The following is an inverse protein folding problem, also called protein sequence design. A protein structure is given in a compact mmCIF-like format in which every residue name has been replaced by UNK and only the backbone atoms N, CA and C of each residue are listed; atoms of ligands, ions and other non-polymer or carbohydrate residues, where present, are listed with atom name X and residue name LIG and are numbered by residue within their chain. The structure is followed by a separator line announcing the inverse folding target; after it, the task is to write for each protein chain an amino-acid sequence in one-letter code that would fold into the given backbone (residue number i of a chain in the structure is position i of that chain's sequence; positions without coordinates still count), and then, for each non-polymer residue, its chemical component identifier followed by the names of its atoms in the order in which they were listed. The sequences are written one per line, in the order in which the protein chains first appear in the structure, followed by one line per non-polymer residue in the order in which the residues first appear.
data_IF_687659030619
#
_entry.id   IF_687659030619
#
_cell.length_a   1.000
_cell.length_b   1.000
_cell.length_c   1.000
_cell.angle_alpha   90.00
_cell.angle_beta   90.00
_cell.angle_gamma   90.00
#
_symmetry.space_group_name_H-M   'P 1'
#
loop_
_entity.id
_entity.type
_entity.pdbx_description
1 polymer ?
#
# COMPACT_ATOMS: atom_id res chain seq x y z
N UNK A 1 -30.34 12.70 -62.82
CA UNK A 1 -31.57 11.75 -62.90
C UNK A 1 -31.16 10.39 -62.14
N UNK A 2 -30.83 9.72 -62.94
CA UNK A 2 -30.26 8.09 -62.03
C UNK A 2 -28.96 8.55 -61.72
N UNK A 3 -28.34 8.34 -62.48
CA UNK A 3 -26.57 8.85 -62.08
C UNK A 3 -26.65 9.52 -60.90
N UNK A 4 -26.55 10.86 -60.85
CA UNK A 4 -27.07 11.68 -59.39
C UNK A 4 -27.03 11.35 -58.41
N UNK A 5 -28.58 10.32 -58.89
CA UNK A 5 -29.11 9.56 -57.17
C UNK A 5 -28.33 8.50 -56.63
N UNK A 6 -27.71 8.02 -57.83
CA UNK A 6 -26.24 6.91 -57.71
C UNK A 6 -25.24 7.21 -56.71
N UNK A 7 -24.97 8.66 -57.28
CA UNK A 7 -23.73 9.21 -56.42
C UNK A 7 -23.77 9.82 -55.64
N UNK A 8 -25.15 10.54 -55.04
CA UNK A 8 -25.46 11.03 -53.95
C UNK A 8 -25.82 10.03 -52.89
N UNK A 9 -26.51 8.64 -53.27
CA UNK A 9 -26.73 7.71 -52.20
C UNK A 9 -25.10 7.03 -51.80
N UNK A 10 -24.40 7.24 -53.10
CA UNK A 10 -22.87 6.46 -52.63
C UNK A 10 -22.02 7.42 -51.49
N UNK A 11 -22.14 8.57 -51.58
CA UNK A 11 -21.71 9.61 -50.63
C UNK A 11 -22.56 9.34 -49.30
N UNK A 12 -23.84 9.55 -49.43
CA UNK A 12 -24.51 9.53 -48.14
C UNK A 12 -24.08 8.02 -47.31
N UNK A 13 -23.76 6.88 -48.02
CA UNK A 13 -23.78 5.91 -47.14
C UNK A 13 -22.18 5.49 -46.76
N UNK A 14 -21.18 6.41 -47.53
CA UNK A 14 -19.93 6.59 -47.07
C UNK A 14 -20.22 7.35 -45.72
N UNK A 15 -20.58 8.74 -45.62
CA UNK A 15 -20.29 9.65 -44.65
C UNK A 15 -21.35 8.92 -43.07
N UNK A 16 -22.40 7.87 -43.43
CA UNK A 16 -22.67 7.19 -42.57
C UNK A 16 -21.66 5.83 -42.29
N UNK A 17 -20.99 5.51 -42.67
CA UNK A 17 -20.19 4.20 -42.74
C UNK A 17 -18.59 5.12 -41.86
N UNK A 18 -18.13 6.38 -42.02
CA UNK A 18 -17.47 7.22 -40.98
C UNK A 18 -18.06 7.63 -40.21
N UNK A 19 -18.99 7.81 -39.85
CA UNK A 19 -19.82 8.34 -38.63
C UNK A 19 -19.92 7.16 -37.89
N UNK A 20 -20.23 6.09 -38.15
CA UNK A 20 -20.38 4.91 -37.56
C UNK A 20 -18.76 4.22 -37.15
N UNK A 21 -18.21 4.42 -38.01
CA UNK A 21 -16.39 3.93 -37.41
C UNK A 21 -15.88 5.02 -36.06
N UNK A 22 -16.43 6.08 -36.01
CA UNK A 22 -15.94 7.15 -35.41
C UNK A 22 -16.51 6.77 -34.52
N UNK A 23 -17.70 6.34 -33.86
CA UNK A 23 -19.03 5.86 -33.00
C UNK A 23 -18.49 4.58 -32.46
N UNK A 24 -18.06 3.80 -33.26
CA UNK A 24 -17.13 2.93 -32.81
C UNK A 24 -15.59 2.97 -32.01
N UNK A 25 -14.75 3.64 -32.59
CA UNK A 25 -13.56 4.31 -32.37
C UNK A 25 -13.71 4.90 -30.40
N UNK A 26 -14.72 5.92 -30.04
CA UNK A 26 -15.29 6.13 -28.93
C UNK A 26 -15.31 5.46 -28.01
N UNK A 27 -16.23 4.47 -28.47
CA UNK A 27 -17.19 3.57 -27.57
C UNK A 27 -15.84 2.66 -27.09
N UNK A 28 -14.83 2.05 -28.12
CA UNK A 28 -13.47 1.71 -27.44
C UNK A 28 -12.77 2.24 -26.62
N UNK A 29 -12.65 3.45 -26.86
CA UNK A 29 -11.71 4.37 -26.17
C UNK A 29 -12.45 4.48 -24.47
N UNK A 30 -13.49 4.41 -24.69
CA UNK A 30 -14.38 4.71 -23.30
C UNK A 30 -14.71 3.79 -22.71
N UNK A 31 -14.69 2.55 -23.17
CA UNK A 31 -14.62 1.64 -22.67
C UNK A 31 -13.13 0.74 -21.80
N UNK A 32 -12.43 1.41 -22.28
CA UNK A 32 -11.33 0.91 -22.09
C UNK A 32 -10.89 1.61 -20.80
N UNK A 33 -11.56 3.34 -20.82
CA UNK A 33 -11.39 3.97 -19.89
C UNK A 33 -11.98 3.65 -18.41
N UNK A 34 -12.87 3.50 -19.01
CA UNK A 34 -14.35 2.95 -17.72
C UNK A 34 -13.76 1.64 -17.18
N UNK A 35 -12.94 0.35 -17.68
CA UNK A 35 -11.87 -0.12 -17.18
C UNK A 35 -11.17 -0.17 -16.16
N UNK A 36 -10.09 1.05 -16.62
CA UNK A 36 -8.79 1.51 -15.94
C UNK A 36 -9.76 2.02 -14.30
N UNK A 37 -10.79 3.08 -14.79
CA UNK A 37 -11.46 3.44 -13.56
C UNK A 37 -11.85 2.91 -12.27
N UNK A 38 -12.51 1.38 -13.19
CA UNK A 38 -12.76 0.28 -12.26
C UNK A 38 -11.83 -0.48 -11.79
N UNK A 39 -10.42 -0.47 -12.10
CA UNK A 39 -9.59 -1.41 -11.22
C UNK A 39 -9.14 -0.15 -10.48
N UNK A 40 -8.86 1.33 -10.61
CA UNK A 40 -8.65 1.50 -9.26
C UNK A 40 -9.32 1.79 -8.53
N UNK A 41 -10.88 2.14 -9.03
CA UNK A 41 -11.83 2.21 -7.63
C UNK A 41 -11.64 1.29 -6.95
N UNK A 42 -11.42 -0.66 -7.72
CA UNK A 42 -11.51 -1.44 -6.79
C UNK A 42 -10.44 -1.63 -5.84
N UNK A 43 -8.93 -1.15 -5.87
CA UNK A 43 -7.91 -1.29 -5.33
C UNK A 43 -8.14 -0.20 -4.22
N UNK A 44 -8.79 0.71 -4.84
CA UNK A 44 -9.06 2.13 -3.24
C UNK A 44 -9.90 1.75 -2.46
N UNK A 45 -10.70 0.28 -2.63
CA UNK A 45 -11.96 0.29 -1.60
C UNK A 45 -11.15 -0.73 -0.60
N UNK A 46 -10.26 -1.83 -1.66
CA UNK A 46 -9.48 -2.83 -1.10
C UNK A 46 -8.36 -2.60 0.17
N UNK A 47 -7.99 -1.14 -0.37
CA UNK A 47 -6.91 -0.45 0.71
C UNK A 47 -7.33 0.12 1.60
N UNK A 48 -8.66 1.17 1.53
CA UNK A 48 -9.39 1.35 2.46
C UNK A 48 -10.17 0.27 3.58
N UNK A 49 -10.27 -0.48 3.35
CA UNK A 49 -10.87 -2.07 3.80
C UNK A 49 -9.94 -2.20 4.80
N UNK A 50 -8.56 -2.78 4.43
CA UNK A 50 -7.47 -2.97 4.72
C UNK A 50 -7.13 -1.71 6.07
N UNK A 51 -6.68 -0.88 5.88
CA UNK A 51 -6.49 0.25 6.66
C UNK A 51 -7.03 0.08 7.31
N UNK A 52 -8.33 -0.01 7.71
CA UNK A 52 -9.49 -0.20 8.57
C UNK A 52 -9.89 -0.91 9.48
N UNK A 53 -9.26 -2.73 8.61
CA UNK A 53 -9.44 -3.71 9.58
C UNK A 53 -7.56 -3.81 10.62
N UNK A 54 -6.80 -3.21 9.85
CA UNK A 54 -5.04 -3.54 10.50
C UNK A 54 -5.01 -2.17 11.40
N UNK A 55 -6.24 -1.18 11.27
CA UNK A 55 -6.18 0.03 12.59
C UNK A 55 -6.66 -0.50 13.63
N UNK A 56 -7.86 -0.90 12.93
CA UNK A 56 -8.85 -1.84 14.54
C UNK A 56 -8.09 -2.48 15.33
N UNK A 57 -7.28 -3.25 14.31
CA UNK A 57 -6.35 -4.36 14.97
C UNK A 57 -5.43 -4.02 16.23
N UNK A 58 -4.59 -3.00 15.68
CA UNK A 58 -3.43 -2.05 16.18
C UNK A 58 -4.06 -1.46 17.43
N UNK A 59 -5.41 -1.23 17.55
CA UNK A 59 -6.15 -0.69 18.23
C UNK A 59 -6.31 -1.70 19.71
N UNK A 60 -6.98 -2.57 19.09
CA UNK A 60 -7.13 -3.55 20.23
C UNK A 60 -6.06 -5.05 20.75
N UNK A 61 -5.28 -5.03 20.08
CA UNK A 61 -4.06 -5.46 20.97
C UNK A 61 -2.75 -4.62 20.66
N UNK A 62 -2.32 -4.89 21.73
CA UNK A 62 -0.84 -3.99 22.22
C UNK A 62 0.33 -4.75 21.94
N UNK A 63 -0.11 -6.27 22.28
CA UNK A 63 1.21 -7.11 21.74
C UNK A 63 1.71 -6.92 20.16
N UNK A 64 0.87 -6.52 19.45
CA UNK A 64 1.20 -6.13 18.12
C UNK A 64 2.45 -5.22 17.68
N UNK A 65 2.36 -4.18 18.51
CA UNK A 65 3.95 -3.67 18.44
C UNK A 65 5.00 -4.41 19.03
N UNK A 66 5.38 -5.85 19.65
CA UNK A 66 6.43 -6.17 19.81
C UNK A 66 6.85 -7.29 18.72
N UNK A 67 5.42 -8.02 17.94
CA UNK A 67 5.44 -8.85 17.08
C UNK A 67 6.27 -7.93 15.65
N UNK A 68 5.64 -6.99 15.55
CA UNK A 68 6.24 -6.13 14.82
C UNK A 68 7.73 -5.62 14.99
N UNK A 69 8.25 -4.84 16.00
CA UNK A 69 9.65 -5.45 16.13
C UNK A 69 10.39 -6.44 15.83
N UNK A 70 9.80 -8.00 16.63
CA UNK A 70 10.49 -8.98 16.70
C UNK A 70 10.27 -8.97 15.05
N UNK A 71 9.38 -9.24 14.31
CA UNK A 71 9.58 -9.49 12.79
C UNK A 71 10.39 -8.55 11.82
N UNK A 72 10.53 -7.38 11.94
CA UNK A 72 11.45 -6.34 11.76
C UNK A 72 12.66 -6.57 11.92
N UNK A 73 13.44 -7.67 12.96
CA UNK A 73 14.20 -8.08 13.39
C UNK A 73 14.61 -9.57 13.27
N UNK A 74 13.70 -9.99 12.29
CA UNK A 74 13.86 -11.54 12.23
C UNK A 74 14.79 -11.92 11.11
N UNK A 75 14.92 -11.06 10.34
CA UNK A 75 16.74 -11.45 9.52
C UNK A 75 18.17 -10.84 9.73
N UNK A 76 18.00 -10.17 11.03
CA UNK A 76 19.24 -9.60 11.38
C UNK A 76 19.73 -10.62 12.21
N UNK A 77 20.87 -10.79 11.78
CA UNK A 77 22.15 -11.63 12.03
C UNK A 77 23.63 -11.17 12.63
N UNK A 78 23.47 -9.95 13.32
CA UNK A 78 24.79 -9.60 14.61
C UNK A 78 24.41 -9.05 15.52
N UNK A 79 25.06 -9.40 16.51
CA UNK A 79 25.36 -9.02 17.63
C UNK A 79 25.16 -7.50 18.23
N UNK A 80 23.90 -6.78 18.14
CA UNK A 80 24.33 -5.37 18.28
C UNK A 80 23.17 -4.73 19.51
N UNK A 81 23.74 -3.38 19.99
CA UNK A 81 22.68 -3.23 20.66
C UNK A 81 21.81 -1.98 19.76
N UNK A 82 20.48 -2.39 19.88
CA UNK A 82 19.44 -1.59 18.87
C UNK A 82 18.48 -0.41 19.60
N UNK A 83 18.34 0.05 19.05
CA UNK A 83 17.15 1.49 19.65
C UNK A 83 16.06 1.15 18.30
N UNK A 84 15.06 0.84 19.64
CA UNK A 84 13.83 0.77 19.22
C UNK A 84 12.99 2.26 19.65
N UNK A 85 12.62 2.92 18.05
CA UNK A 85 12.09 4.19 18.38
C UNK A 85 10.47 3.83 18.35
N UNK A 86 9.29 3.96 19.26
CA UNK A 86 8.09 3.79 19.28
C UNK A 86 7.45 5.05 19.73
N UNK A 87 5.60 5.48 19.17
CA UNK A 87 4.74 6.06 19.56
C UNK A 87 4.79 6.01 21.20
N UNK A 88 4.27 7.39 21.31
CA UNK A 88 3.90 7.51 23.02
C UNK A 88 3.43 6.61 23.61
N UNK A 89 1.75 6.27 23.31
CA UNK A 89 1.22 5.04 23.21
C UNK A 89 1.89 3.90 23.50
N UNK A 90 2.71 3.58 22.92
CA UNK A 90 3.24 2.16 22.80
C UNK A 90 4.44 2.01 23.20
N UNK A 91 4.92 3.13 23.81
CA UNK A 91 6.13 3.08 24.61
C UNK A 91 6.14 2.51 25.98
N UNK A 92 4.80 2.80 26.71
CA UNK A 92 5.10 2.00 28.37
C UNK A 92 5.16 0.53 27.97
N UNK A 93 3.63 0.16 26.98
CA UNK A 93 3.96 -1.51 26.61
C UNK A 93 5.56 -1.92 26.29
N UNK A 94 5.91 -1.04 25.53
CA UNK A 94 7.60 -1.71 24.98
C UNK A 94 8.30 -1.98 26.30
N UNK A 95 8.40 -0.76 26.57
CA UNK A 95 9.15 -0.97 27.92
C UNK A 95 9.21 -2.50 29.27
N UNK A 96 7.70 -2.23 29.98
CA UNK A 96 7.57 -3.27 30.26
C UNK A 96 7.79 -4.61 29.81
N UNK A 97 7.85 -4.61 28.82
CA UNK A 97 7.80 -6.13 27.63
C UNK A 97 9.07 -5.72 27.05
N UNK A 98 10.52 -5.53 27.81
CA UNK A 98 11.56 -5.35 27.04
C UNK A 98 11.97 -6.55 27.35
N UNK A 99 12.54 -7.45 28.15
CA UNK A 99 12.26 -8.69 28.74
C UNK A 99 12.14 -9.63 27.69
N UNK A 100 10.92 -9.52 27.39
CA UNK A 100 10.11 -10.10 26.16
C UNK A 100 11.08 -10.34 25.26
N UNK A 101 10.85 -8.77 24.61
CA UNK A 101 12.01 -8.54 22.94
C UNK A 101 12.97 -9.42 22.99
N UNK A 102 14.07 -8.99 24.36
CA UNK A 102 15.13 -9.13 24.51
C UNK A 102 15.59 -10.85 24.01
N UNK A 103 14.50 -11.68 24.80
CA UNK A 103 14.26 -13.29 24.67
C UNK A 103 14.15 -13.67 23.49
N UNK A 104 12.85 -13.16 22.75
CA UNK A 104 12.18 -13.62 21.04
C UNK A 104 13.63 -13.04 20.04
N UNK A 105 14.44 -12.60 20.12
CA UNK A 105 15.59 -12.05 19.39
C UNK A 105 16.35 -12.44 19.39
N UNK A 106 17.36 -13.85 18.74
CA UNK A 106 18.36 -14.63 19.40
C UNK A 106 19.42 -13.79 19.18
N UNK A 107 19.81 -12.61 18.19
CA UNK A 107 21.19 -11.85 17.63
C UNK A 107 21.04 -10.90 18.79
N UNK A 108 20.27 -10.60 19.51
CA UNK A 108 20.12 -9.01 20.26
C UNK A 108 20.80 -9.18 21.57
N UNK A 109 22.05 -8.44 21.83
CA UNK A 109 22.87 -8.05 22.96
C UNK A 109 21.95 -7.13 24.12
N UNK A 110 21.10 -5.67 23.71
CA UNK A 110 20.71 -4.73 24.36
C UNK A 110 19.66 -4.12 23.47
N UNK A 111 18.70 -4.23 23.65
CA UNK A 111 17.75 -2.83 23.05
C UNK A 111 17.50 -1.61 23.94
N UNK A 112 17.33 -0.69 23.50
CA UNK A 112 17.19 1.15 24.18
C UNK A 112 15.90 1.58 23.62
N UNK A 113 14.88 1.49 24.13
CA UNK A 113 13.35 1.89 23.76
C UNK A 113 13.14 3.50 23.99
N UNK A 114 13.16 4.20 22.64
CA UNK A 114 12.66 5.49 22.97
C UNK A 114 11.41 5.78 22.30
N UNK A 115 11.01 7.00 22.91
CA UNK A 115 9.33 7.65 22.58
C UNK A 115 9.67 8.37 21.71
N UNK A 116 9.14 8.62 20.23
CA UNK A 116 8.93 9.22 19.29
C UNK A 116 7.66 9.73 19.41
N UNK A 117 7.13 11.22 18.73
CA UNK A 117 5.83 11.98 18.78
C UNK A 117 5.69 11.85 17.42
N UNK A 118 6.49 11.82 16.62
CA UNK A 118 6.08 11.83 15.32
C UNK A 118 5.32 10.66 14.57
N UNK A 119 5.62 9.34 15.68
CA UNK A 119 5.17 7.88 15.14
C UNK A 119 3.49 8.12 15.59
N UNK A 120 2.90 7.15 14.49
CA UNK A 120 1.24 6.72 15.46
C UNK A 120 1.49 6.03 15.75
N UNK A 121 0.33 5.19 17.01
CA UNK A 121 0.46 4.14 17.34
C UNK A 121 0.23 3.05 16.46
N UNK A 122 1.23 1.86 17.14
CA UNK A 122 1.61 0.55 15.65
C UNK A 122 2.61 0.97 14.81
N UNK A 123 3.18 2.23 15.03
CA UNK A 123 4.81 2.28 14.16
C UNK A 123 5.64 2.49 15.02
N UNK A 124 6.91 1.67 14.51
CA UNK A 124 8.17 1.36 15.28
C UNK A 124 9.11 1.75 13.78
N UNK A 125 10.16 2.44 14.59
CA UNK A 125 11.63 2.48 13.85
C UNK A 125 12.74 1.83 14.22
N UNK A 126 13.36 0.98 13.76
CA UNK A 126 14.31 0.20 14.65
C UNK A 126 15.94 0.29 13.99
N UNK A 127 16.81 1.02 14.50
CA UNK A 127 17.94 1.76 14.21
C UNK A 127 19.28 0.62 14.92
N UNK A 128 19.59 0.22 13.99
CA UNK A 128 20.90 -0.40 13.80
C UNK A 128 22.17 -0.05 13.52
N UNK A 129 23.38 -0.86 13.87
CA UNK A 129 24.43 -0.53 13.11
C UNK A 129 24.85 -0.51 12.06
N UNK A 130 24.47 -1.31 11.52
CA UNK A 130 23.95 -1.45 9.74
C UNK A 130 23.11 -0.52 9.18
N UNK A 131 22.07 0.03 10.07
CA UNK A 131 21.22 0.99 9.08
C UNK A 131 19.52 0.88 9.96
N UNK A 132 18.71 1.86 9.44
CA UNK A 132 17.27 2.22 9.58
C UNK A 132 16.31 0.58 8.96
N UNK A 133 15.58 0.63 9.69
CA UNK A 133 14.78 -0.54 9.73
C UNK A 133 13.33 -0.60 10.17
N UNK A 134 12.47 0.56 8.95
CA UNK A 134 10.89 0.72 9.55
C UNK A 134 10.16 -0.55 9.64
N UNK A 135 9.66 -0.72 10.58
CA UNK A 135 8.74 -2.30 10.65
C UNK A 135 7.33 -1.64 10.93
N UNK A 136 6.62 -0.30 11.55
CA UNK A 136 5.46 -0.05 11.31
C UNK A 136 4.44 -0.72 10.28
N UNK A 137 3.37 -0.67 11.11
CA UNK A 137 2.09 -0.67 10.39
C UNK A 137 1.76 0.33 9.08
N UNK A 138 2.54 1.83 9.32
CA UNK A 138 2.36 2.35 8.09
C UNK A 138 3.34 2.43 7.50
N UNK A 139 4.01 1.72 7.62
CA UNK A 139 5.33 1.47 6.29
C UNK A 139 4.95 -0.07 5.43
N UNK A 140 4.29 -0.62 6.31
CA UNK A 140 3.71 -2.31 5.23
C UNK A 140 2.15 -1.86 4.72
N UNK A 141 1.48 -0.55 4.66
CA UNK A 141 0.37 -0.27 4.24
C UNK A 141 0.65 0.41 3.01
N UNK A 142 1.74 1.78 3.37
CA UNK A 142 2.62 1.78 2.44
C UNK A 142 3.02 1.23 1.20
N UNK A 143 3.82 0.40 1.58
CA UNK A 143 4.55 -0.60 0.50
C UNK A 143 3.41 -1.44 -0.16
N UNK A 144 1.90 -1.87 0.48
CA UNK A 144 1.15 -3.01 0.05
C UNK A 144 0.11 -1.62 -0.98
N UNK A 145 -0.11 -0.11 -0.88
CA UNK A 145 -0.27 0.51 -1.48
C UNK A 145 0.77 0.71 -2.83
N UNK A 146 1.94 0.57 -2.86
CA UNK A 146 2.89 1.06 -3.78
C UNK A 146 3.21 -0.44 -4.69
N UNK A 147 2.65 -1.58 -4.15
CA UNK A 147 2.33 -2.81 -4.85
C UNK A 147 1.24 -2.59 -5.84
N UNK A 148 -0.19 -2.39 -5.29
CA UNK A 148 -0.81 -2.07 -6.23
C UNK A 148 -0.88 -1.10 -6.87
N UNK A 149 -0.08 -0.23 -6.68
CA UNK A 149 0.52 1.02 -7.86
C UNK A 149 0.49 0.64 -9.04
N UNK A 150 1.58 0.05 -9.03
CA UNK A 150 3.13 -0.63 -9.70
C UNK A 150 1.97 -1.41 -10.92
N UNK A 151 0.61 -2.62 -10.50
CA UNK A 151 -0.10 -2.72 -11.17
C UNK A 151 -0.69 -2.24 -12.13
N UNK A 152 -1.23 -1.54 -11.39
CA UNK A 152 -2.41 -0.51 -12.32
C UNK A 152 -1.64 0.03 -13.23
N UNK A 153 -0.49 0.82 -13.44
CA UNK A 153 0.43 0.86 -13.78
C UNK A 153 1.15 0.16 -14.83
N UNK A 154 1.33 -1.34 -14.92
CA UNK A 154 1.30 -2.42 -16.04
C UNK A 154 0.36 -2.13 -17.42
#
# INVERSE_FOLDING_TARGET
GYQEGYKKGEEDAKAIIEEAKTIKEEIIKEKQRMYKEAESDIVNVILLAVEKIVGKYVEEDKDIILNLIKKGMENYNAFDKVTVRVSEEDYEHCIKNKDKILKDIEFLDDVNILKDLSLKKGDCVIETNSGVINSGVSTQLKALKNLFAGVLNE
#
